data_IF_510900913433
#
_entry.id   IF_510900913433
#
_cell.length_a   1.000
_cell.length_b   1.000
_cell.length_c   1.000
_cell.angle_alpha   90.00
_cell.angle_beta   90.00
_cell.angle_gamma   90.00
#
_symmetry.space_group_name_H-M   'P 1'
#
loop_
_entity.id
_entity.type
_entity.pdbx_description
1 polymer ?
#
# COMPACT_ATOMS: atom_id res chain seq x y z
N UNK A 1 -12.84 -4.93 -45.95
CA UNK A 1 -12.90 -4.74 -44.16
C UNK A 1 -14.57 -4.40 -44.33
N UNK A 2 -15.37 -5.67 -43.79
CA UNK A 2 -16.51 -5.22 -43.69
C UNK A 2 -17.57 -4.44 -42.58
N UNK A 3 -18.38 -4.00 -42.98
CA UNK A 3 -18.69 -2.65 -41.80
C UNK A 3 -19.20 -3.64 -40.29
N UNK A 4 -19.70 -4.99 -40.49
CA UNK A 4 -19.96 -5.67 -39.08
C UNK A 4 -18.83 -5.80 -38.25
N UNK A 5 -17.45 -5.67 -39.12
CA UNK A 5 -16.01 -5.68 -38.20
C UNK A 5 -15.80 -4.78 -37.27
N UNK A 6 -16.16 -3.26 -38.34
CA UNK A 6 -15.88 -2.40 -37.60
C UNK A 6 -16.62 -1.86 -36.25
N UNK A 7 -17.99 -2.19 -36.10
CA UNK A 7 -19.24 -1.93 -35.01
C UNK A 7 -18.71 -2.94 -33.87
N UNK A 8 -17.97 -4.40 -34.63
CA UNK A 8 -17.50 -4.83 -33.42
C UNK A 8 -16.54 -4.55 -32.29
N UNK A 9 -15.84 -4.29 -33.38
CA UNK A 9 -14.65 -3.99 -32.85
C UNK A 9 -14.88 -2.37 -31.77
N UNK A 10 -15.79 -1.23 -31.75
CA UNK A 10 -16.30 -0.30 -31.54
C UNK A 10 -16.86 -0.47 -30.28
N UNK A 11 -17.65 -1.68 -30.31
CA UNK A 11 -18.33 -2.44 -29.11
C UNK A 11 -17.51 -2.79 -28.24
N UNK A 12 -16.32 -3.63 -28.83
CA UNK A 12 -15.18 -4.29 -27.26
C UNK A 12 -14.37 -2.76 -26.79
N UNK A 13 -13.78 -1.79 -27.59
CA UNK A 13 -13.39 -0.62 -27.42
C UNK A 13 -13.90 0.30 -26.18
N UNK A 14 -15.24 0.13 -26.84
CA UNK A 14 -16.27 1.41 -25.06
C UNK A 14 -16.42 0.60 -24.01
N UNK A 15 -15.96 -1.20 -24.09
CA UNK A 15 -16.38 -1.70 -22.67
C UNK A 15 -15.07 -1.66 -21.88
N UNK A 16 -13.77 -0.69 -22.42
CA UNK A 16 -12.62 -1.13 -21.88
C UNK A 16 -12.58 0.38 -21.10
N UNK A 17 -13.18 1.43 -21.61
CA UNK A 17 -12.87 2.86 -21.46
C UNK A 17 -13.41 3.45 -20.20
N UNK A 18 -14.25 2.14 -19.28
CA UNK A 18 -14.89 1.96 -17.94
C UNK A 18 -14.39 1.35 -16.98
N UNK A 19 -13.07 1.15 -17.29
CA UNK A 19 -12.28 0.73 -15.81
C UNK A 19 -12.05 2.12 -15.23
N UNK A 20 -12.31 2.46 -14.58
CA UNK A 20 -12.13 3.55 -13.33
C UNK A 20 -10.87 3.24 -12.28
N UNK A 21 -9.78 4.02 -12.68
CA UNK A 21 -8.73 3.69 -11.83
C UNK A 21 -8.47 4.23 -11.00
N UNK A 22 -8.85 3.72 -9.75
CA UNK A 22 -9.41 4.38 -8.26
C UNK A 22 -7.70 4.83 -7.82
N UNK A 23 -7.67 6.30 -8.70
CA UNK A 23 -6.67 6.78 -8.02
C UNK A 23 -7.09 8.02 -6.58
N UNK A 24 -6.17 7.37 -5.41
CA UNK A 24 -6.55 8.59 -4.55
C UNK A 24 -4.66 9.77 -4.63
N UNK A 25 -5.52 10.46 -4.07
CA UNK A 25 -4.61 11.73 -4.04
C UNK A 25 -3.02 11.69 -3.20
N UNK A 26 -3.56 10.95 -2.60
CA UNK A 26 -2.83 11.11 -1.08
C UNK A 26 -2.91 9.61 -0.43
N UNK A 27 -1.90 8.45 -0.16
CA UNK A 27 -2.19 7.28 0.67
C UNK A 27 -1.55 7.43 2.03
N UNK A 28 -2.26 7.19 2.76
CA UNK A 28 -1.78 7.43 4.54
C UNK A 28 -1.80 6.08 4.99
N UNK A 29 -0.70 5.55 5.87
CA UNK A 29 -0.45 4.23 6.39
C UNK A 29 -0.67 4.92 7.70
N UNK A 30 -1.17 4.53 9.06
CA UNK A 30 -1.25 4.49 10.26
C UNK A 30 -0.69 2.91 10.75
N UNK A 31 0.38 3.03 11.55
CA UNK A 31 0.34 2.09 12.42
C UNK A 31 -0.76 1.94 13.64
N UNK A 32 -0.76 0.73 14.35
CA UNK A 32 -1.54 0.88 15.30
C UNK A 32 -1.69 1.38 16.68
N UNK A 33 -0.54 1.99 16.91
CA UNK A 33 -0.39 3.07 18.01
C UNK A 33 -0.56 4.64 17.18
N UNK A 34 -1.80 4.50 16.27
CA UNK A 34 -2.39 5.93 15.68
C UNK A 34 -1.22 6.96 15.30
N UNK A 35 0.05 6.10 15.06
CA UNK A 35 1.38 7.27 14.46
C UNK A 35 1.19 7.02 12.84
N UNK A 36 1.71 8.09 12.14
CA UNK A 36 1.52 7.86 10.57
C UNK A 36 3.07 7.55 10.39
N UNK A 37 3.17 6.50 9.47
CA UNK A 37 4.43 5.53 9.36
C UNK A 37 4.62 5.28 7.56
N UNK A 38 3.22 6.26 6.99
CA UNK A 38 3.80 6.74 5.02
C UNK A 38 2.25 7.86 4.81
N UNK A 39 3.03 8.08 3.84
CA UNK A 39 2.34 9.48 3.51
C UNK A 39 2.91 10.01 1.94
N UNK A 40 2.20 9.41 1.16
CA UNK A 40 2.68 9.58 -0.34
C UNK A 40 1.41 9.75 -1.66
N UNK A 41 1.73 10.43 -2.96
CA UNK A 41 0.90 10.16 -3.52
C UNK A 41 0.85 8.67 -4.06
N UNK A 42 2.10 7.77 -4.36
CA UNK A 42 2.25 6.32 -4.58
C UNK A 42 1.89 5.83 -3.38
N UNK A 43 0.99 4.75 -4.37
CA UNK A 43 0.26 3.65 -3.08
C UNK A 43 1.39 2.62 -2.72
N UNK A 44 1.84 2.56 -1.18
CA UNK A 44 2.78 1.62 -0.81
C UNK A 44 2.63 -0.14 -0.78
N UNK A 45 1.93 -0.46 -1.32
CA UNK A 45 1.15 -1.23 -1.60
C UNK A 45 0.27 -1.52 -3.10
N UNK A 46 0.58 -3.29 -3.40
CA UNK A 46 -0.61 -4.20 -4.54
C UNK A 46 -2.24 -3.41 -4.19
N UNK A 47 -2.58 -2.52 -5.06
CA UNK A 47 -4.10 -2.43 -4.93
C UNK A 47 -5.16 -3.56 -5.82
N UNK A 48 -4.31 -4.60 -6.56
CA UNK A 48 -5.44 -5.51 -7.25
C UNK A 48 -5.08 -6.64 -6.43
N UNK A 49 -4.87 -6.53 -4.94
CA UNK A 49 -5.20 -7.61 -3.94
C UNK A 49 -5.76 -6.67 -2.70
N UNK A 50 -6.75 -7.50 -2.01
CA UNK A 50 -7.76 -6.92 -0.73
C UNK A 50 -6.52 -6.49 0.18
N UNK A 51 -6.85 -4.95 0.56
CA UNK A 51 -6.04 -3.90 1.41
C UNK A 51 -5.86 -4.66 2.52
N UNK A 52 -7.22 -5.52 3.22
CA UNK A 52 -6.81 -6.33 4.51
C UNK A 52 -5.32 -7.57 4.12
N UNK A 53 -4.73 -7.67 3.61
CA UNK A 53 -3.78 -8.56 3.02
C UNK A 53 -2.14 -8.15 2.91
N UNK A 54 -2.71 -6.66 2.20
CA UNK A 54 -1.73 -6.38 1.70
C UNK A 54 -0.86 -4.70 3.34
N UNK A 55 -2.03 -4.95 3.51
CA UNK A 55 -1.53 -3.19 4.52
C UNK A 55 -1.12 -4.13 5.52
N UNK A 56 -1.56 -5.43 5.75
CA UNK A 56 -1.17 -5.90 7.39
C UNK A 56 -0.02 -6.91 7.23
N UNK A 57 0.98 -6.05 5.76
CA UNK A 57 2.36 -6.87 5.74
C UNK A 57 2.94 -5.72 5.49
N UNK A 58 3.30 -4.46 5.72
CA UNK A 58 3.47 -3.18 6.13
C UNK A 58 3.68 -3.18 7.67
N UNK A 59 2.79 -3.35 8.23
CA UNK A 59 3.02 -3.57 9.68
C UNK A 59 1.49 -4.39 10.25
N UNK A 60 1.55 -5.06 11.37
CA UNK A 60 0.58 -5.96 11.57
C UNK A 60 -0.66 -4.93 12.27
N UNK A 61 -1.72 -4.57 12.45
CA UNK A 61 -2.73 -3.76 12.63
C UNK A 61 -2.82 -2.20 12.26
N UNK A 62 -1.91 -2.41 11.12
CA UNK A 62 -1.77 -0.59 10.15
C UNK A 62 -3.72 -0.41 9.61
N UNK A 63 -3.73 0.68 9.60
CA UNK A 63 -4.73 1.05 9.19
C UNK A 63 -3.81 2.21 7.41
N UNK A 64 -4.63 1.81 6.51
CA UNK A 64 -4.43 2.96 5.35
C UNK A 64 -5.71 3.57 5.41
N UNK A 65 -5.70 5.06 5.05
CA UNK A 65 -6.52 4.94 4.41
C UNK A 65 -6.40 6.19 3.15
N UNK A 66 -7.16 6.60 2.43
CA UNK A 66 -7.17 7.64 1.02
C UNK A 66 -7.75 8.95 0.81
N UNK A 67 -6.66 10.06 0.89
CA UNK A 67 -7.47 11.15 1.02
C UNK A 67 -7.37 11.76 -1.04
N UNK A 68 -8.78 12.54 -1.36
CA UNK A 68 -8.72 12.99 -2.88
C UNK A 68 -7.92 14.42 -2.61
N UNK A 69 -7.71 15.19 -1.48
CA UNK A 69 -7.21 15.94 -1.57
C UNK A 69 -5.45 15.97 -1.70
N UNK A 70 -4.92 16.63 -2.90
CA UNK A 70 -3.23 16.47 -3.44
C UNK A 70 -2.36 17.60 -1.90
N UNK A 71 -3.20 18.51 -1.15
CA UNK A 71 -2.60 19.47 -0.63
C UNK A 71 -2.21 18.60 0.65
N UNK A 72 -2.56 17.82 0.68
CA UNK A 72 -2.28 16.79 2.32
C UNK A 72 -0.88 16.36 1.83
N UNK A 73 -0.64 16.03 0.93
CA UNK A 73 0.34 15.16 -0.30
C UNK A 73 1.75 15.92 0.08
N UNK A 74 2.24 16.87 0.42
CA UNK A 74 2.84 18.17 0.20
C UNK A 74 4.07 17.75 1.00
N UNK A 75 4.11 16.37 2.12
CA UNK A 75 5.74 16.31 2.29
C UNK A 75 5.83 14.48 2.88
N UNK A 76 5.89 14.26 1.86
CA UNK A 76 6.59 12.83 1.66
C UNK A 76 7.11 12.31 2.99
N UNK A 77 6.25 10.98 3.74
CA UNK A 77 6.48 9.98 4.90
C UNK A 77 7.02 8.85 4.36
N UNK A 78 7.66 8.39 5.16
CA UNK A 78 8.16 6.91 4.67
C UNK A 78 9.00 6.04 5.63
N UNK A 79 8.27 5.83 6.59
CA UNK A 79 9.45 4.91 8.10
C UNK A 79 8.57 3.26 7.80
N UNK A 80 8.12 3.20 7.10
CA UNK A 80 7.90 1.68 6.59
C UNK A 80 9.26 0.69 7.04
N UNK A 81 10.34 1.08 5.79
CA UNK A 81 11.39 0.61 5.56
C UNK A 81 12.33 0.64 7.08
N UNK A 82 12.53 1.75 8.03
CA UNK A 82 12.91 1.85 8.73
C UNK A 82 12.76 1.07 10.27
N UNK A 83 11.16 1.10 10.48
CA UNK A 83 10.39 0.87 11.45
C UNK A 83 10.76 -1.40 11.08
N UNK A 84 10.93 -1.77 9.88
CA UNK A 84 10.97 -2.69 8.83
C UNK A 84 12.57 -3.57 10.47
N UNK A 85 13.58 -2.47 9.93
CA UNK A 85 14.79 -2.38 10.61
C UNK A 85 15.07 -2.32 12.23
N UNK A 86 13.96 -1.67 12.81
CA UNK A 86 14.31 -1.72 13.79
C UNK A 86 13.55 -3.09 14.57
N UNK A 87 12.18 -3.36 14.00
CA UNK A 87 11.55 -4.53 14.76
C UNK A 87 12.62 -5.83 14.17
N UNK A 88 13.29 -6.07 13.12
CA UNK A 88 14.48 -6.91 12.90
C UNK A 88 15.61 -6.72 14.16
N UNK A 89 15.85 -6.19 14.30
CA UNK A 89 17.02 -4.99 14.83
C UNK A 89 16.99 -6.08 16.55
N UNK A 90 15.03 -5.59 17.33
CA UNK A 90 15.41 -5.88 17.88
C UNK A 90 14.68 -7.59 18.72
N UNK A 91 14.28 -8.09 17.63
CA UNK A 91 13.99 -9.65 17.51
C UNK A 91 15.80 -10.49 17.68
N UNK A 92 16.31 -10.07 16.58
CA UNK A 92 17.75 -10.56 16.70
C UNK A 92 18.51 -10.57 18.28
N UNK A 93 18.07 -9.24 18.88
CA UNK A 93 18.54 -9.08 20.22
C UNK A 93 17.93 -10.01 21.26
N UNK A 94 16.37 -9.91 21.69
CA UNK A 94 15.88 -10.44 22.17
C UNK A 94 16.56 -12.77 22.22
N UNK A 95 16.65 -12.91 20.61
CA UNK A 95 17.08 -14.20 20.13
C UNK A 95 18.43 -14.14 20.97
N UNK A 96 19.40 -13.14 20.69
CA UNK A 96 20.78 -13.34 21.70
C UNK A 96 20.90 -13.41 23.02
N UNK A 97 20.18 -12.78 23.65
CA UNK A 97 19.53 -12.95 25.11
C UNK A 97 18.88 -14.76 25.49
N UNK A 98 17.91 -15.12 24.64
CA UNK A 98 17.34 -16.08 25.12
C UNK A 98 18.39 -17.43 24.89
N UNK A 99 19.66 -16.86 23.84
CA UNK A 99 20.41 -18.18 23.10
C UNK A 99 21.77 -18.09 24.88
N UNK A 100 21.77 -16.94 25.38
CA UNK A 100 23.28 -16.67 26.65
C UNK A 100 22.29 -17.43 27.69
N UNK A 101 21.00 -17.82 28.11
CA UNK A 101 20.10 -17.90 28.99
C UNK A 101 20.53 -19.43 28.88
N UNK A 102 20.39 -20.16 27.99
CA UNK A 102 20.40 -21.38 27.62
C UNK A 102 21.77 -22.31 28.39
N UNK A 103 23.12 -21.55 28.26
CA UNK A 103 24.06 -21.30 28.77
C UNK A 103 24.29 -21.40 30.08
#
# INVERSE_FOLDING_TARGET
MTAASVLRAALVLSACAWAQVASAACYFVYAPNNELIYRSNVAPVDLSLPLHQTVSQLSPGARMFFSLDEYNCATEVNLIAERAQIAAARNNRERRLREEQRF
#
